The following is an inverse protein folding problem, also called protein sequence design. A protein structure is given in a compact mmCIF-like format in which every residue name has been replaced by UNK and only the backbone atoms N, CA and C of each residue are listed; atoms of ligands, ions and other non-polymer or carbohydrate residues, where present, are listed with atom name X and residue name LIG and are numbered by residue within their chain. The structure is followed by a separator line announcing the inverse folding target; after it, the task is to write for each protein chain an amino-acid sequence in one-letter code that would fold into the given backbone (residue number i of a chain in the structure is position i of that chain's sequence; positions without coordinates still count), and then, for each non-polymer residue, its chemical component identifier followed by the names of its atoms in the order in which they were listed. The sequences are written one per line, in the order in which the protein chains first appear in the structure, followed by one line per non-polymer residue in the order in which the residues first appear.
data_IF_465150655000
#
_entry.id   IF_465150655000
#
_cell.length_a   1.000
_cell.length_b   1.000
_cell.length_c   1.000
_cell.angle_alpha   90.00
_cell.angle_beta   90.00
_cell.angle_gamma   90.00
#
_symmetry.space_group_name_H-M   'P 1'
#
loop_
_entity.id
_entity.type
_entity.pdbx_description
1 polymer ?
#
# COMPACT_ATOMS: atom_id res chain seq x y z
N UNK A 1 1.31 -23.21 7.47
CA UNK A 1 -0.06 -22.93 7.06
C UNK A 1 0.23 -23.69 5.42
N UNK A 2 -0.97 -23.73 4.95
CA UNK A 2 -1.05 -24.19 3.69
C UNK A 2 -0.77 -23.31 2.54
N UNK A 3 -0.19 -23.46 1.53
CA UNK A 3 0.02 -22.68 0.30
C UNK A 3 -1.34 -22.56 -0.48
N UNK A 4 -1.91 -21.17 -0.74
CA UNK A 4 -3.08 -21.17 -1.81
C UNK A 4 -2.92 -21.22 -3.23
N UNK A 5 -3.84 -22.20 -3.66
CA UNK A 5 -4.03 -22.62 -4.45
C UNK A 5 -4.97 -21.75 -5.69
N UNK A 6 -5.14 -20.54 -5.45
CA UNK A 6 -5.92 -19.71 -5.57
C UNK A 6 -5.73 -18.32 -4.80
N UNK A 7 -6.08 -16.63 -5.15
CA UNK A 7 -6.12 -15.82 -4.37
C UNK A 7 -7.21 -14.71 -5.06
N UNK A 8 -8.43 -14.91 -4.07
CA UNK A 8 -8.97 -13.14 -4.21
C UNK A 8 -8.89 -11.93 -3.73
N UNK A 9 -8.69 -11.09 -4.13
CA UNK A 9 -7.79 -9.94 -3.52
C UNK A 9 -8.77 -8.26 -3.63
N UNK A 10 -9.06 -7.89 -2.92
CA UNK A 10 -9.80 -6.71 -3.07
C UNK A 10 -8.38 -5.82 -2.63
N UNK A 11 -9.09 -4.57 -3.32
CA UNK A 11 -8.08 -2.85 -3.12
C UNK A 11 -9.32 -2.16 -2.72
N UNK A 12 -9.12 -1.43 -1.88
CA UNK A 12 -10.21 -0.41 -0.90
C UNK A 12 -9.99 0.64 -0.99
N UNK A 13 -10.11 1.66 -2.31
CA UNK A 13 -10.21 2.57 -3.19
C UNK A 13 -10.61 3.58 -2.47
N UNK A 14 -10.19 4.79 -1.42
CA UNK A 14 -10.56 6.11 -0.81
C UNK A 14 -10.40 7.24 -1.56
N UNK A 15 -10.90 7.44 -2.73
CA UNK A 15 -10.07 8.87 -3.52
C UNK A 15 -9.75 10.09 -2.91
N UNK A 16 -9.67 10.86 -3.03
CA UNK A 16 -7.99 10.59 -3.97
C UNK A 16 -6.62 9.51 -3.39
N UNK A 17 -6.62 8.39 -3.79
CA UNK A 17 -5.32 7.37 -3.39
C UNK A 17 -3.79 7.69 -4.30
N UNK A 18 -2.75 7.44 -4.00
CA UNK A 18 -1.29 7.33 -4.27
C UNK A 18 -1.22 6.56 -5.33
N UNK A 19 -1.41 6.30 -6.42
CA UNK A 19 -0.73 5.01 -7.40
C UNK A 19 0.04 4.45 -6.88
N UNK A 20 1.12 4.74 -6.65
CA UNK A 20 2.18 4.06 -6.21
C UNK A 20 1.72 3.14 -5.13
N UNK A 21 1.09 3.38 -4.10
CA UNK A 21 0.50 2.72 -3.14
C UNK A 21 -0.45 1.47 -3.41
N UNK A 22 -0.88 1.80 -4.54
CA UNK A 22 -1.94 1.03 -5.20
C UNK A 22 -1.32 -0.22 -5.98
N UNK A 23 -0.27 0.69 -6.96
CA UNK A 23 0.20 -0.35 -7.80
C UNK A 23 0.93 -1.56 -7.37
N UNK A 24 0.84 -1.50 -6.26
CA UNK A 24 1.47 -3.24 -5.22
C UNK A 24 0.81 -4.00 -5.59
N UNK A 25 -0.87 -3.99 -5.86
CA UNK A 25 -1.14 -5.31 -6.45
C UNK A 25 -1.05 -5.80 -7.76
N UNK A 26 -0.09 -4.96 -8.95
CA UNK A 26 0.07 -5.29 -10.06
C UNK A 26 1.19 -6.78 -9.72
N UNK A 27 1.89 -7.29 -8.42
CA UNK A 27 2.51 -8.22 -8.07
C UNK A 27 1.87 -9.50 -8.40
N UNK A 28 0.37 -9.18 -7.60
CA UNK A 28 -0.58 -10.27 -7.47
C UNK A 28 -1.00 -10.92 -8.76
N UNK A 29 -1.03 -9.89 -9.91
CA UNK A 29 -1.77 -10.14 -11.46
C UNK A 29 -0.51 -10.94 -11.61
N UNK A 30 0.92 -10.69 -11.27
CA UNK A 30 2.00 -11.51 -12.15
C UNK A 30 1.76 -13.17 -11.37
N UNK A 31 1.37 -13.55 -10.49
CA UNK A 31 1.24 -15.22 -10.02
C UNK A 31 -0.29 -16.01 -11.11
N UNK A 32 -0.17 -14.92 -12.16
CA UNK A 32 -1.12 -16.08 -13.05
C UNK A 32 -0.38 -16.77 -13.95
N UNK A 33 -1.32 -17.76 -14.52
CA UNK A 33 -0.78 -18.82 -15.81
C UNK A 33 -0.94 -17.96 -16.77
N UNK A 34 -1.89 -17.42 -17.21
CA UNK A 34 -1.94 -15.66 -18.61
C UNK A 34 -0.22 -14.92 -18.04
N UNK A 35 -0.41 -14.47 -17.22
CA UNK A 35 1.08 -13.60 -17.11
C UNK A 35 2.20 -14.58 -17.33
N UNK A 36 2.49 -15.24 -16.78
CA UNK A 36 3.75 -16.18 -16.70
C UNK A 36 4.13 -16.73 -18.11
N UNK A 37 2.94 -17.15 -18.84
CA UNK A 37 2.90 -17.72 -20.47
C UNK A 37 3.03 -16.74 -21.51
N UNK A 38 2.08 -15.47 -21.06
CA UNK A 38 2.61 -14.18 -21.88
C UNK A 38 4.37 -13.37 -21.99
N UNK A 39 4.43 -13.64 -20.29
CA UNK A 39 6.23 -13.59 -20.78
C UNK A 39 7.10 -14.77 -21.42
N UNK A 40 6.11 -15.73 -21.47
CA UNK A 40 7.29 -16.62 -22.74
C UNK A 40 8.03 -17.67 -21.64
N UNK A 41 7.53 -17.81 -20.09
CA UNK A 41 8.53 -18.96 -19.27
C UNK A 41 8.34 -20.54 -19.25
N UNK A 42 8.91 -20.82 -19.36
CA UNK A 42 8.70 -22.44 -19.60
C UNK A 42 8.25 -23.07 -18.27
N UNK A 43 7.30 -23.75 -19.14
CA UNK A 43 6.02 -24.76 -18.42
C UNK A 43 6.61 -25.34 -17.15
N UNK A 44 7.39 -25.65 -16.37
CA UNK A 44 7.81 -25.82 -15.48
C UNK A 44 7.73 -24.50 -14.49
N UNK A 45 7.46 -23.22 -14.87
CA UNK A 45 7.59 -22.05 -13.95
C UNK A 45 6.22 -21.62 -13.99
N UNK A 46 5.57 -22.16 -15.31
CA UNK A 46 3.71 -21.87 -15.60
C UNK A 46 2.96 -22.95 -14.43
N UNK A 47 3.62 -24.00 -14.17
CA UNK A 47 2.45 -24.16 -13.44
C UNK A 47 2.89 -24.34 -11.72
N UNK A 48 3.80 -23.61 -11.47
CA UNK A 48 3.47 -23.23 -10.36
C UNK A 48 2.96 -21.90 -10.04
N UNK A 49 1.94 -21.56 -11.14
CA UNK A 49 0.99 -20.53 -11.36
C UNK A 49 -0.31 -20.21 -10.24
N UNK A 50 -0.77 -19.74 -10.08
CA UNK A 50 -2.05 -19.52 -9.34
C UNK A 50 -3.08 -18.41 -9.83
N UNK A 51 -4.64 -19.07 -9.67
CA UNK A 51 -5.13 -18.08 -10.46
C UNK A 51 -5.72 -17.16 -9.59
N UNK A 52 -5.66 -15.41 -9.69
CA UNK A 52 -5.65 -14.78 -8.67
C UNK A 52 -7.39 -13.96 -9.62
N UNK A 53 -8.16 -13.27 -8.87
CA UNK A 53 -9.41 -12.30 -8.65
C UNK A 53 -8.78 -11.18 -8.30
N UNK A 54 -9.21 -10.02 -8.90
CA UNK A 54 -8.87 -8.76 -8.50
C UNK A 54 -9.65 -7.78 -8.36
N UNK A 55 -10.34 -7.30 -7.56
CA UNK A 55 -11.61 -6.52 -6.76
C UNK A 55 -11.26 -5.21 -6.62
N UNK A 56 -11.78 -4.22 -7.76
CA UNK A 56 -11.31 -2.52 -7.29
C UNK A 56 -12.41 -2.15 -6.54
N UNK A 57 -12.57 -2.17 -5.19
CA UNK A 57 -13.67 -1.70 -4.36
C UNK A 57 -13.83 -0.39 -4.26
N UNK A 58 -14.54 0.41 -4.36
CA UNK A 58 -15.03 1.74 -3.83
C UNK A 58 -16.54 1.93 -3.44
N UNK A 59 -17.08 3.25 -2.26
CA UNK A 59 -17.86 3.39 -2.29
C UNK A 59 -19.06 3.86 -3.27
N UNK A 60 -18.58 4.20 -4.48
CA UNK A 60 -18.56 4.48 -5.35
C UNK A 60 -19.28 3.63 -6.55
N UNK A 61 -19.22 2.11 -6.69
CA UNK A 61 -19.89 0.82 -7.17
C UNK A 61 -19.17 0.96 -8.55
N UNK A 62 -19.68 -0.12 -9.19
CA UNK A 62 -19.15 -0.36 -10.48
C UNK A 62 -19.48 0.85 -11.85
N UNK A 63 -18.93 0.33 -12.83
CA UNK A 63 -19.16 1.63 -13.72
C UNK A 63 -18.32 2.86 -13.14
N UNK A 64 -17.87 2.59 -12.41
CA UNK A 64 -17.13 4.11 -11.72
C UNK A 64 -15.88 4.09 -11.68
N UNK A 65 -14.72 5.48 -11.70
CA UNK A 65 -13.37 5.30 -11.43
C UNK A 65 -13.25 6.32 -10.94
N UNK A 66 -12.15 5.76 -9.76
CA UNK A 66 -11.56 6.46 -8.50
C UNK A 66 -10.43 7.40 -9.16
N UNK A 67 -10.23 8.82 -8.73
CA UNK A 67 -8.83 9.49 -9.00
C UNK A 67 -7.64 9.38 -8.28
N UNK A 68 -6.32 8.92 -9.22
CA UNK A 68 -5.09 8.82 -8.57
C UNK A 68 -4.64 10.47 -8.31
N UNK A 69 -3.33 10.63 -7.25
CA UNK A 69 -2.83 11.41 -7.19
C UNK A 69 -2.09 12.21 -8.34
N UNK A 70 -1.54 11.30 -9.26
CA UNK A 70 -0.92 11.19 -10.28
C UNK A 70 -1.61 11.84 -11.65
N UNK A 71 -3.11 11.77 -10.87
CA UNK A 71 -3.85 12.24 -12.30
C UNK A 71 -4.35 11.20 -13.15
N UNK A 72 -3.83 10.21 -13.19
CA UNK A 72 -4.67 9.04 -13.26
C UNK A 72 -5.81 7.87 -12.74
N UNK A 73 -6.85 7.22 -13.66
CA UNK A 73 -7.77 6.97 -12.94
C UNK A 73 -7.90 5.73 -13.08
N UNK A 74 -8.44 4.69 -11.89
CA UNK A 74 -8.62 2.99 -11.75
C UNK A 74 -10.19 3.31 -11.95
N UNK A 75 -10.79 2.09 -12.86
CA UNK A 75 -11.98 1.38 -12.68
C UNK A 75 -12.76 0.99 -11.58
N UNK A 76 -13.23 1.20 -11.11
CA UNK A 76 -14.47 0.15 -10.04
C UNK A 76 -15.24 -0.91 -10.18
N UNK A 77 -14.73 -2.35 -10.26
CA UNK A 77 -15.43 -3.60 -10.05
C UNK A 77 -16.43 -3.73 -8.93
N UNK A 78 -16.52 -3.44 -7.85
CA UNK A 78 -17.13 -3.58 -6.57
C UNK A 78 -17.45 -1.95 -5.79
N UNK A 79 -18.84 -2.33 -5.09
CA UNK A 79 -19.17 -1.40 -4.15
C UNK A 79 -18.89 -2.61 -3.42
N UNK A 80 -19.06 -1.68 -1.66
CA UNK A 80 -18.85 -2.15 -0.41
C UNK A 80 -19.82 -3.46 -0.11
N UNK A 81 -21.05 -3.39 -0.82
CA UNK A 81 -21.87 -3.82 -0.49
C UNK A 81 -22.02 -5.37 -1.27
N UNK A 82 -20.99 -5.21 -2.46
CA UNK A 82 -20.90 -6.38 -3.44
C UNK A 82 -20.92 -7.55 -2.96
N UNK A 83 -21.31 -9.25 -2.91
CA UNK A 83 -21.38 -10.03 -2.27
C UNK A 83 -20.05 -10.90 -2.55
N UNK A 84 -19.45 -10.78 -3.82
CA UNK A 84 -17.85 -10.98 -4.20
C UNK A 84 -16.52 -10.38 -2.74
N UNK A 85 -17.12 -9.60 -2.55
CA UNK A 85 -15.97 -8.59 -1.25
C UNK A 85 -16.25 -8.48 0.14
N UNK A 86 -17.44 -9.16 0.19
CA UNK A 86 -18.19 -9.37 1.70
C UNK A 86 -16.82 -10.10 2.46
N UNK A 87 -16.89 -10.15 4.11
CA UNK A 87 -15.88 -11.24 4.58
C UNK A 87 -15.75 -12.43 4.38
N UNK A 88 -15.00 -13.40 4.38
CA UNK A 88 -14.37 -14.28 3.75
C UNK A 88 -14.81 -14.58 2.10
N UNK A 89 -15.00 -13.66 1.68
CA UNK A 89 -14.94 -13.94 0.01
C UNK A 89 -13.90 -13.65 -0.37
N UNK A 90 -12.72 -12.32 -0.01
CA UNK A 90 -11.61 -12.09 -0.25
C UNK A 90 -10.83 -12.95 0.94
N UNK A 91 -9.50 -13.00 0.56
CA UNK A 91 -8.06 -13.68 0.92
C UNK A 91 -7.38 -12.63 0.97
N UNK A 92 -7.38 -11.69 0.95
CA UNK A 92 -6.31 -10.18 0.96
C UNK A 92 -7.27 -9.25 0.73
N UNK A 93 -7.13 -8.28 1.34
CA UNK A 93 -7.43 -6.84 1.25
C UNK A 93 -6.74 -5.63 1.57
N UNK A 94 -6.18 -4.92 0.50
CA UNK A 94 -5.06 -3.84 0.45
C UNK A 94 -6.30 -2.83 0.65
N UNK A 95 -5.42 -2.28 1.69
CA UNK A 95 -5.65 -0.68 1.52
C UNK A 95 -4.64 0.06 1.78
N UNK A 96 -4.64 1.25 0.06
CA UNK A 96 -3.28 1.78 0.07
C UNK A 96 -3.68 3.56 0.35
N UNK A 97 -3.04 4.21 0.49
CA UNK A 97 -2.85 5.87 1.07
C UNK A 97 -3.90 6.84 0.35
N UNK A 98 -5.08 7.05 1.12
CA UNK A 98 -5.57 8.54 1.20
C UNK A 98 -4.76 9.41 1.44
N UNK A 99 -5.43 10.51 1.30
CA UNK A 99 -5.03 11.85 1.90
C UNK A 99 -5.29 11.37 3.38
N UNK A 100 -3.63 12.12 3.95
CA UNK A 100 -3.34 11.55 5.42
C UNK A 100 -4.42 12.64 6.51
N UNK A 101 -5.22 13.64 5.55
CA UNK A 101 -6.34 14.15 6.29
C UNK A 101 -7.85 13.47 6.04
N UNK A 102 -7.88 12.87 5.83
CA UNK A 102 -9.04 11.92 5.63
C UNK A 102 -9.81 11.34 6.39
N UNK A 103 -11.08 11.51 6.32
CA UNK A 103 -11.57 11.10 7.89
C UNK A 103 -12.44 9.81 6.74
N UNK A 104 -12.72 8.71 6.99
CA UNK A 104 -13.58 8.06 5.93
C UNK A 104 -14.81 8.15 6.59
N UNK A 105 -16.05 8.18 5.82
CA UNK A 105 -17.02 7.29 6.31
C UNK A 105 -17.58 6.72 6.96
N UNK A 106 -18.80 6.17 7.21
CA UNK A 106 -19.08 5.10 8.40
C UNK A 106 -19.04 3.99 7.67
N UNK A 107 -19.36 3.95 6.33
CA UNK A 107 -19.48 3.11 5.63
C UNK A 107 -18.35 2.14 5.07
N UNK A 108 -16.85 3.21 4.95
CA UNK A 108 -16.02 2.48 4.53
C UNK A 108 -15.01 1.89 6.08
N UNK A 109 -15.28 2.97 6.90
CA UNK A 109 -14.94 2.15 8.68
C UNK A 109 -15.91 0.68 8.53
N UNK A 110 -16.97 0.75 9.08
CA UNK A 110 -17.92 -0.47 8.80
C UNK A 110 -16.94 -1.67 8.14
N UNK A 111 -16.85 -1.20 6.61
CA UNK A 111 -16.45 -2.18 5.31
C UNK A 111 -15.20 -2.71 6.34
N UNK A 112 -14.13 -2.20 6.59
CA UNK A 112 -12.97 -2.91 7.45
C UNK A 112 -12.84 -3.49 8.82
N UNK A 113 -13.87 -2.95 9.18
CA UNK A 113 -14.01 -3.52 10.80
C UNK A 113 -14.69 -5.11 10.94
N UNK A 114 -15.71 -5.15 9.51
CA UNK A 114 -16.27 -6.15 9.48
C UNK A 114 -15.24 -7.67 8.65
N UNK A 115 -14.13 -6.87 7.82
CA UNK A 115 -13.83 -7.83 7.63
C UNK A 115 -12.35 -8.51 8.77
N UNK A 116 -12.15 -7.23 9.71
CA UNK A 116 -10.94 -7.61 11.15
C UNK A 116 -12.41 -8.46 11.72
N UNK A 117 -13.22 -8.23 12.09
CA UNK A 117 -14.23 -9.29 13.04
C UNK A 117 -14.59 -10.65 12.90
N UNK A 118 -14.65 -10.67 11.15
CA UNK A 118 -15.10 -11.97 10.48
C UNK A 118 -13.22 -12.79 10.66
N UNK A 119 -12.35 -12.15 10.89
CA UNK A 119 -10.71 -13.03 11.29
C UNK A 119 -10.83 -13.93 10.03
N UNK A 120 -11.00 -13.40 8.54
CA UNK A 120 -11.03 -14.75 7.51
C UNK A 120 -10.04 -14.21 6.20
N UNK A 121 -9.76 -12.78 6.49
CA UNK A 121 -8.95 -11.91 5.35
C UNK A 121 -7.52 -11.26 5.59
N UNK A 122 -6.50 -11.71 5.20
CA UNK A 122 -5.46 -10.92 5.45
C UNK A 122 -5.55 -9.66 5.04
N UNK A 123 -5.28 -8.50 5.75
CA UNK A 123 -5.58 -7.00 5.96
C UNK A 123 -3.68 -6.26 5.52
N UNK A 124 -3.83 -5.23 4.17
CA UNK A 124 -2.54 -5.45 4.05
C UNK A 124 -3.02 -3.67 4.20
N UNK A 125 -1.90 -3.14 4.98
CA UNK A 125 -2.26 -1.55 5.00
C UNK A 125 -0.39 -1.10 4.31
N UNK A 126 -0.94 0.17 3.06
CA UNK A 126 0.41 0.96 3.09
C UNK A 126 0.18 2.34 3.13
N UNK A 127 1.16 2.44 3.24
CA UNK A 127 1.39 4.03 4.01
C UNK A 127 0.80 4.72 4.65
N UNK A 128 -0.81 5.45 3.81
CA UNK A 128 -1.53 6.56 4.85
C UNK A 128 -3.10 5.92 4.87
N UNK A 129 -2.68 4.74 4.18
CA UNK A 129 -4.06 3.70 4.34
C UNK A 129 -4.04 3.38 6.35
N UNK A 130 -2.90 3.47 6.81
CA UNK A 130 -2.82 3.23 8.00
C UNK A 130 -4.29 4.80 8.76
N UNK A 131 -4.58 5.46 8.03
CA UNK A 131 -5.55 6.62 8.91
C UNK A 131 -6.75 6.02 9.06
N UNK A 132 -7.26 5.90 7.57
CA UNK A 132 -8.87 4.77 7.42
C UNK A 132 -8.68 3.51 8.38
N UNK A 133 -7.88 2.76 8.41
CA UNK A 133 -7.09 1.39 9.22
C UNK A 133 -7.62 2.02 10.88
N UNK A 134 -6.51 2.82 10.79
CA UNK A 134 -7.23 3.39 12.36
C UNK A 134 -8.40 3.87 12.82
N UNK A 135 -9.41 4.78 11.87
CA UNK A 135 -10.57 4.94 12.55
C UNK A 135 -11.83 3.87 12.56
N UNK A 136 -10.97 2.36 11.36
CA UNK A 136 -11.86 1.46 11.54
C UNK A 136 -12.15 0.45 13.27
N UNK A 137 -10.78 0.94 13.55
CA UNK A 137 -10.37 0.28 15.05
C UNK A 137 -9.35 -0.83 14.75
N UNK A 138 -8.85 -1.20 13.55
CA UNK A 138 -7.98 -2.03 13.40
C UNK A 138 -6.55 -1.92 14.02
N UNK A 139 -5.89 -0.63 14.64
CA UNK A 139 -4.90 -0.70 14.49
C UNK A 139 -5.16 -0.59 16.50
N UNK A 140 -6.05 -1.23 16.75
CA UNK A 140 -5.75 -1.13 18.25
C UNK A 140 -5.13 -1.94 18.74
N UNK A 141 -4.40 -1.94 19.87
CA UNK A 141 -3.74 -2.87 20.56
C UNK A 141 -2.99 -3.83 19.73
N UNK A 142 -2.87 -3.52 18.68
CA UNK A 142 -1.88 -4.15 17.17
C UNK A 142 -0.32 -3.43 17.50
N UNK A 143 0.67 -4.25 17.02
CA UNK A 143 1.79 -4.34 16.84
C UNK A 143 1.80 -3.49 15.14
N UNK A 144 2.02 -2.10 14.81
CA UNK A 144 1.78 -2.16 13.52
C UNK A 144 3.15 -1.05 12.71
N UNK A 145 3.37 -0.58 12.12
CA UNK A 145 4.47 0.48 11.19
C UNK A 145 3.50 1.46 10.44
N UNK A 146 4.47 2.53 10.00
CA UNK A 146 3.45 3.32 9.18
C UNK A 146 4.35 4.18 8.92
N UNK A 147 4.58 5.27 7.61
CA UNK A 147 4.82 5.96 7.24
C UNK A 147 5.78 7.31 8.25
N UNK A 148 7.48 6.70 8.60
CA UNK A 148 7.53 7.32 9.10
C UNK A 148 7.29 9.52 9.49
N UNK A 149 7.28 9.61 8.38
CA UNK A 149 6.82 11.32 8.52
C UNK A 149 5.32 11.85 9.04
N UNK A 150 4.61 10.78 9.06
CA UNK A 150 3.45 10.42 9.69
C UNK A 150 3.12 9.36 10.91
N UNK A 151 4.13 9.12 11.49
CA UNK A 151 4.03 7.63 13.03
C UNK A 151 3.79 8.84 13.75
N UNK A 152 3.88 9.76 14.08
CA UNK A 152 4.04 11.07 15.24
C UNK A 152 2.12 11.49 15.30
N UNK A 153 1.85 11.72 14.04
CA UNK A 153 0.64 11.62 14.19
C UNK A 153 -0.73 10.66 14.05
N UNK A 154 -0.35 9.68 13.90
CA UNK A 154 -0.96 8.51 13.59
C UNK A 154 -0.79 7.72 15.41
N UNK A 155 0.39 8.00 16.15
CA UNK A 155 0.11 7.98 17.31
C UNK A 155 -0.51 8.83 18.06
N UNK A 156 -0.79 10.22 17.98
CA UNK A 156 -1.79 10.51 18.50
C UNK A 156 -3.07 10.62 18.25
N UNK A 157 -3.19 10.03 17.03
CA UNK A 157 -4.96 9.65 16.52
C UNK A 157 -5.16 8.37 17.43
N UNK A 158 -3.97 6.81 17.13
CA UNK A 158 -4.49 5.83 17.69
C UNK A 158 -3.72 5.72 18.51
N UNK A 159 -3.97 5.87 19.85
CA UNK A 159 -2.89 5.73 20.99
C UNK A 159 -2.74 4.38 21.48
N UNK A 160 -3.83 3.31 21.43
CA UNK A 160 -3.55 2.50 21.52
C UNK A 160 -2.53 1.40 20.66
N UNK A 161 -2.43 1.51 19.40
CA UNK A 161 -1.58 1.12 18.21
C UNK A 161 0.43 1.33 18.81
N UNK A 162 0.84 -0.09 18.51
CA UNK A 162 2.23 0.09 19.48
C UNK A 162 3.13 -0.11 17.80
N UNK A 163 3.58 1.37 17.51
CA UNK A 163 4.10 1.65 16.45
C UNK A 163 5.48 1.29 16.73
N UNK A 164 6.04 0.43 15.48
CA UNK A 164 7.58 -0.24 15.60
C UNK A 164 8.30 0.79 14.35
N UNK A 165 9.55 0.41 14.50
CA UNK A 165 10.18 1.41 13.14
C UNK A 165 10.84 0.81 12.33
N UNK A 166 9.69 0.14 11.27
CA UNK A 166 9.98 -1.21 10.18
C UNK A 166 9.66 -0.70 8.68
N UNK A 167 9.92 -1.40 7.68
CA UNK A 167 9.77 -1.41 6.51
C UNK A 167 8.25 -1.74 6.86
N UNK A 168 8.03 -3.13 6.63
CA UNK A 168 6.42 -3.52 7.14
C UNK A 168 6.94 -4.30 8.12
N UNK A 169 5.70 -4.26 8.93
CA UNK A 169 5.02 -5.16 10.33
C UNK A 169 3.94 -5.86 10.31
N UNK A 170 3.82 -7.26 10.75
CA UNK A 170 2.99 -7.60 10.72
C UNK A 170 2.58 -8.72 12.44
N UNK A 171 1.26 -8.13 12.68
CA UNK A 171 0.36 -9.17 13.74
C UNK A 171 -0.51 -9.81 13.20
N UNK A 172 -0.89 -11.12 13.54
CA UNK A 172 -1.48 -11.71 13.18
C UNK A 172 -1.85 -11.58 11.75
N UNK A 173 -3.23 -11.45 11.17
CA UNK A 173 -3.81 -10.64 9.77
C UNK A 173 -3.38 -9.99 9.11
N UNK A 174 -3.52 -8.59 10.40
CA UNK A 174 -2.96 -7.59 9.72
C UNK A 174 -1.29 -6.82 9.45
N UNK A 175 -1.01 -6.81 8.58
CA UNK A 175 0.24 -6.40 7.27
C UNK A 175 -0.10 -4.47 7.18
N UNK A 176 1.14 -4.19 7.74
CA UNK A 176 1.52 -2.53 7.99
C UNK A 176 2.58 -2.47 7.20
N UNK A 177 2.88 -1.10 6.05
CA UNK A 177 4.01 -0.89 5.27
C UNK A 177 4.15 0.45 6.12
N UNK A 178 5.25 1.36 5.90
CA UNK A 178 6.09 2.02 6.45
C UNK A 178 5.42 3.61 4.71
N UNK A 179 6.65 3.85 4.43
CA UNK A 179 6.70 4.72 2.83
C UNK A 179 5.83 4.07 2.12
N UNK A 180 5.89 5.01 0.81
CA UNK A 180 5.28 4.03 -0.51
C UNK A 180 5.67 2.90 -1.11
N UNK A 181 7.20 2.97 -1.22
CA UNK A 181 7.86 1.84 -1.59
C UNK A 181 7.88 0.76 -0.94
N UNK A 182 7.72 1.05 0.83
CA UNK A 182 7.65 -0.46 1.09
C UNK A 182 6.62 -1.00 1.63
N UNK A 183 5.24 -0.55 0.91
CA UNK A 183 4.10 -1.02 0.35
C UNK A 183 4.44 -2.76 -0.19
N UNK A 184 5.54 -2.27 -1.22
CA UNK A 184 5.99 -3.69 -2.22
C UNK A 184 7.24 -4.42 -1.31
N UNK A 185 7.88 -4.05 -0.60
CA UNK A 185 8.27 -4.84 0.54
C UNK A 185 7.59 -5.75 1.17
N UNK A 186 6.31 -5.11 1.54
CA UNK A 186 5.13 -5.83 2.29
C UNK A 186 4.82 -7.17 1.35
N UNK A 187 4.22 -6.43 0.29
CA UNK A 187 3.75 -7.19 -1.08
C UNK A 187 4.64 -8.59 -1.30
N UNK A 188 6.07 -8.65 -1.43
CA UNK A 188 7.00 -9.20 -1.40
C UNK A 188 6.85 -10.31 0.25
N UNK A 189 6.69 -9.26 1.03
CA UNK A 189 6.65 -10.58 1.97
C UNK A 189 5.77 -11.74 2.71
N UNK A 190 4.30 -10.63 1.68
CA UNK A 190 3.27 -11.56 2.22
C UNK A 190 3.01 -12.81 1.17
N UNK A 191 3.42 -12.33 -0.17
CA UNK A 191 3.48 -13.50 -1.53
C UNK A 191 4.63 -14.60 -0.78
N UNK A 192 5.94 -14.34 -0.22
CA UNK A 192 6.19 -15.24 0.31
C UNK A 192 5.49 -16.11 1.38
N UNK A 193 4.56 -15.09 2.15
CA UNK A 193 3.35 -16.17 3.14
C UNK A 193 2.65 -16.91 2.72
N UNK A 194 1.93 -16.42 1.71
CA UNK A 194 0.48 -17.14 1.12
C UNK A 194 0.96 -17.85 -0.11
N UNK A 195 1.93 -17.89 -0.91
CA UNK A 195 1.83 -18.66 -2.01
C UNK A 195 3.47 -19.87 -1.91
N UNK A 196 3.42 -20.88 -2.77
CA UNK A 196 4.48 -21.72 -2.83
C UNK A 196 5.79 -20.61 -2.93
N UNK A 197 7.07 -21.04 -2.21
CA UNK A 197 8.15 -20.28 -2.23
C UNK A 197 8.74 -19.55 -3.57
N UNK A 198 8.90 -20.74 -4.30
CA UNK A 198 9.26 -20.81 -5.83
C UNK A 198 8.38 -19.73 -6.78
N UNK A 199 7.36 -19.93 -6.56
CA UNK A 199 6.48 -18.54 -7.60
C UNK A 199 6.73 -17.38 -7.07
N UNK A 200 6.45 -16.96 -5.51
CA UNK A 200 6.70 -15.65 -5.06
C UNK A 200 8.14 -15.19 -5.14
N UNK A 201 9.30 -16.23 -5.37
CA UNK A 201 10.71 -15.70 -5.79
C UNK A 201 10.57 -15.40 -7.20
N UNK A 202 9.86 -16.07 -7.77
CA UNK A 202 9.97 -16.01 -9.56
C UNK A 202 9.22 -14.67 -9.79
N UNK A 203 7.99 -14.08 -9.18
CA UNK A 203 7.37 -12.98 -9.36
C UNK A 203 8.24 -11.58 -8.91
N UNK A 204 8.82 -12.18 -7.42
CA UNK A 204 9.35 -11.17 -6.98
C UNK A 204 10.94 -10.65 -8.06
N UNK A 205 11.24 -11.45 -8.53
CA UNK A 205 12.81 -11.73 -9.41
C UNK A 205 11.76 -10.99 -10.66
N UNK A 206 10.97 -10.81 -11.39
CA UNK A 206 10.71 -10.52 -12.55
C UNK A 206 10.24 -9.20 -12.51
N UNK A 207 9.63 -8.83 -10.73
CA UNK A 207 9.23 -7.40 -10.71
C UNK A 207 10.34 -6.52 -10.41
N UNK A 208 11.25 -6.93 -10.08
CA UNK A 208 12.54 -6.09 -9.46
C UNK A 208 12.14 -5.69 -8.33
N UNK A 209 11.47 -6.40 -6.95
CA UNK A 209 10.92 -5.88 -6.24
C UNK A 209 12.47 -6.05 -5.62
N UNK A 210 12.68 -4.99 -4.71
CA UNK A 210 14.24 -5.75 -4.52
C UNK A 210 14.21 -5.98 -2.86
N UNK A 211 15.56 -6.86 -2.16
CA UNK A 211 15.66 -7.44 -1.22
C UNK A 211 15.87 -6.70 -0.21
N UNK A 212 15.15 -5.75 0.29
CA UNK A 212 15.34 -4.87 1.38
C UNK A 212 14.75 -5.47 2.55
N UNK A 213 15.51 -5.87 3.83
CA UNK A 213 15.20 -6.31 5.00
C UNK A 213 14.04 -5.63 5.74
N UNK A 214 13.20 -5.88 6.21
CA UNK A 214 11.94 -5.78 7.29
C UNK A 214 12.59 -4.37 8.12
N UNK A 215 13.66 -4.46 8.81
CA UNK A 215 14.25 -3.19 9.47
C UNK A 215 14.90 -2.53 8.61
N UNK A 216 14.78 -1.12 8.81
CA UNK A 216 15.18 -0.15 7.56
C UNK A 216 16.90 -0.07 8.15
N UNK A 217 17.89 0.16 7.11
CA UNK A 217 19.23 0.67 7.58
C UNK A 217 19.73 1.40 8.42
N UNK A 218 18.72 2.33 8.27
CA UNK A 218 19.14 3.49 8.72
C UNK A 218 18.22 4.36 9.97
N UNK A 219 17.97 4.42 11.23
CA UNK A 219 17.44 4.95 12.12
C UNK A 219 16.60 6.20 11.79
N UNK A 220 15.52 6.18 12.58
CA UNK A 220 14.88 7.89 12.72
C UNK A 220 15.30 9.08 12.39
N UNK A 221 17.12 9.04 13.25
CA UNK A 221 17.42 10.48 13.58
C UNK A 221 18.09 10.53 12.04
N UNK A 222 18.83 9.91 11.28
CA UNK A 222 19.36 9.88 10.08
C UNK A 222 18.60 10.48 9.26
N UNK A 223 16.87 9.58 8.86
CA UNK A 223 16.12 10.30 7.68
C UNK A 223 15.99 11.39 8.55
N UNK A 224 15.73 11.81 10.10
CA UNK A 224 15.05 13.29 9.96
C UNK A 224 16.11 14.07 9.34
N UNK A 225 17.15 13.88 9.54
CA UNK A 225 18.38 14.76 9.46
C UNK A 225 18.61 15.36 8.02
N UNK A 226 18.23 13.60 7.34
CA UNK A 226 18.39 13.98 5.79
C UNK A 226 16.74 14.97 5.50
N UNK A 227 15.91 14.96 6.16
CA UNK A 227 14.48 15.95 5.76
C UNK A 227 14.84 17.48 5.91
N UNK A 228 15.71 17.37 7.24
CA UNK A 228 16.51 19.29 7.51
C UNK A 228 16.98 19.57 6.40
N UNK A 229 18.19 18.43 6.04
CA UNK A 229 19.18 18.70 4.86
C UNK A 229 18.13 19.48 3.47
N UNK A 230 17.16 18.24 3.15
CA UNK A 230 16.35 18.96 1.84
C UNK A 230 15.48 19.96 2.09
N UNK A 231 14.95 20.45 3.39
CA UNK A 231 14.38 21.79 3.67
C UNK A 231 15.43 22.94 3.32
N UNK A 232 16.59 22.30 4.23
CA UNK A 232 17.27 23.96 4.05
C UNK A 232 18.04 23.69 2.84
N UNK A 233 18.10 22.70 1.35
CA UNK A 233 19.14 23.29 0.62
C UNK A 233 18.09 23.70 -0.63
N UNK A 234 16.66 23.79 -0.17
CA UNK A 234 15.46 24.04 -1.30
C UNK A 234 15.04 25.45 -0.50
N UNK A 235 15.51 25.78 0.87
CA UNK A 235 15.48 27.03 0.65
C UNK A 235 16.09 27.74 0.61
N UNK A 236 17.42 27.32 -0.10
CA UNK A 236 18.83 27.99 -0.17
C UNK A 236 18.67 27.95 -2.15
N UNK A 237 18.19 26.91 -2.83
CA UNK A 237 17.77 27.37 -3.84
C UNK A 237 16.56 28.17 -4.29
N UNK A 238 15.57 28.47 -3.44
CA UNK A 238 14.65 29.36 -3.78
C UNK A 238 15.32 30.89 -3.63
N UNK A 239 16.28 30.77 -2.47
CA UNK A 239 16.52 32.00 -2.60
C UNK A 239 17.98 32.82 -3.66
N UNK A 240 18.40 31.71 -4.38
CA UNK A 240 19.31 31.78 -5.52
C UNK A 240 18.31 32.55 -6.70
N UNK A 241 17.05 31.66 -7.03
CA UNK A 241 16.51 31.94 -8.14
C UNK A 241 15.46 32.50 -8.28
N UNK A 242 15.16 33.29 -7.22
CA UNK A 242 15.01 35.10 -6.52
C UNK A 242 15.40 35.95 -7.10
N UNK A 243 16.59 35.80 -6.76
CA UNK A 243 18.21 36.90 -7.08
C UNK A 243 18.11 36.67 -8.45
N UNK A 244 18.30 35.67 -9.37
CA UNK A 244 18.37 35.71 -10.47
C UNK A 244 16.93 36.04 -11.40
N UNK A 245 15.57 36.34 -10.77
CA UNK A 245 14.68 36.24 -12.03
C UNK A 245 14.83 38.05 -11.33
N UNK A 246 15.15 38.26 -10.56
CA UNK A 246 15.34 40.40 -10.50
C UNK A 246 16.31 40.75 -10.78
N UNK A 247 17.35 39.63 -11.21
CA UNK A 247 18.36 40.80 -11.36
C UNK A 247 18.36 40.76 -13.43
N UNK A 248 17.40 39.76 -14.01
CA UNK A 248 16.77 39.71 -15.39
C UNK A 248 15.67 40.76 -15.53
N UNK A 249 14.75 40.68 -14.50
CA UNK A 249 14.34 42.07 -14.72
C UNK A 249 14.55 43.35 -14.75
N UNK A 250 15.60 43.53 -13.68
CA UNK A 250 15.96 44.94 -14.33
C UNK A 250 17.20 45.41 -14.68
N UNK A 251 17.22 44.31 -16.30
CA UNK A 251 18.31 44.50 -17.40
C UNK A 251 16.93 44.43 -18.32
N UNK A 252 15.70 44.70 -18.10
CA UNK A 252 14.87 44.80 -19.36
C UNK A 252 13.88 46.00 -19.31
N UNK A 253 14.44 46.94 -18.46
CA UNK A 253 14.03 48.64 -18.13
C UNK A 253 15.47 49.47 -18.56
#
# INVERSE_FOLDING_TARGET
MSQSTSLRVGILLIPPVQLLDASAIDAFGMLTPSYLSACGLPQPLVDLAIPVSIHYISTSGPDTHVSMTSSATLPVTDSLDSPAVQPGQLDTLLIPGPDPNLVPDEAVSSFIRAHQKADKTDILVICTGSFPAGYAGLLDGKRVTGPRALVTKLKEKFPTAKFVDRRWERDGRLWTSGGITNGLDLTAAYLHYKVQKELADLVCAMAEIGDRSQDYDGGKASNMLWWIWLIIRSAIKGKMGTKDKAAKEKKQQ
#
